data_IF_282342441298
#
_entry.id   IF_282342441298
#
_cell.length_a   1.000
_cell.length_b   1.000
_cell.length_c   1.000
_cell.angle_alpha   90.00
_cell.angle_beta   90.00
_cell.angle_gamma   90.00
#
_symmetry.space_group_name_H-M   'P 1'
#
loop_
_entity.id
_entity.type
_entity.pdbx_description
1 polymer ?
#
# COMPACT_ATOMS: atom_id res chain seq x y z
N UNK A 1 20.19 -11.11 -13.77
CA UNK A 1 19.88 -12.01 -13.37
C UNK A 1 19.64 -12.49 -11.45
N UNK A 2 20.82 -12.41 -10.69
CA UNK A 2 20.70 -12.22 -9.56
C UNK A 2 20.13 -11.06 -8.61
N UNK A 3 20.27 -10.09 -9.56
CA UNK A 3 19.78 -8.62 -8.50
C UNK A 3 18.24 -9.03 -8.77
N UNK A 4 17.40 -9.68 -9.59
CA UNK A 4 16.06 -9.89 -9.76
C UNK A 4 15.70 -10.78 -8.67
N UNK A 5 16.16 -11.63 -8.05
CA UNK A 5 16.11 -12.75 -7.55
C UNK A 5 16.00 -12.29 -6.02
N UNK A 6 16.92 -11.00 -5.63
CA UNK A 6 17.26 -10.72 -4.29
C UNK A 6 15.95 -9.32 -4.04
N UNK A 7 15.82 -8.65 -4.69
CA UNK A 7 14.45 -8.27 -4.71
C UNK A 7 12.77 -9.17 -4.80
N UNK A 8 12.85 -9.52 -5.56
CA UNK A 8 11.84 -11.09 -5.51
C UNK A 8 11.83 -11.51 -4.20
N UNK A 9 13.32 -12.04 -3.03
CA UNK A 9 12.98 -12.80 -1.68
C UNK A 9 12.24 -11.69 -0.88
N UNK A 10 12.63 -10.82 -1.10
CA UNK A 10 12.32 -9.62 0.09
C UNK A 10 10.57 -9.67 0.33
N UNK A 11 9.88 -9.49 -1.04
CA UNK A 11 8.38 -9.35 -1.08
C UNK A 11 7.78 -10.53 -0.37
N UNK A 12 8.47 -11.77 -0.31
CA UNK A 12 7.81 -13.22 0.21
C UNK A 12 7.57 -13.57 1.52
N UNK A 13 8.29 -12.63 2.19
CA UNK A 13 8.34 -12.93 3.76
C UNK A 13 7.71 -12.09 4.63
N UNK A 14 6.44 -11.69 4.07
CA UNK A 14 5.68 -10.92 5.06
C UNK A 14 3.89 -11.39 4.53
N UNK A 15 3.44 -12.74 3.97
CA UNK A 15 2.68 -13.23 3.65
C UNK A 15 2.33 -14.41 5.12
N UNK A 16 2.85 -14.13 6.30
CA UNK A 16 2.32 -14.80 7.47
C UNK A 16 1.26 -14.19 8.36
N UNK A 17 -0.03 -15.38 8.46
CA UNK A 17 -1.10 -15.00 9.84
C UNK A 17 -2.18 -13.89 9.22
N UNK A 18 -3.18 -14.00 8.70
CA UNK A 18 -4.94 -14.14 8.90
C UNK A 18 -5.07 -14.61 10.26
N UNK A 19 -4.74 -13.73 11.89
CA UNK A 19 -5.57 -14.44 12.69
C UNK A 19 -7.03 -14.13 12.60
N UNK A 20 -7.77 -15.53 12.40
CA UNK A 20 -9.36 -15.18 12.80
C UNK A 20 -9.35 -15.07 13.86
N UNK A 21 -10.01 -13.88 14.37
CA UNK A 21 -10.76 -13.48 15.07
C UNK A 21 -11.60 -14.26 15.30
N UNK A 22 -12.01 -14.69 16.52
CA UNK A 22 -13.50 -15.55 16.95
C UNK A 22 -14.19 -14.72 16.86
N UNK A 23 -16.23 -14.60 16.56
CA UNK A 23 -16.69 -13.89 16.38
C UNK A 23 -17.69 -13.86 17.71
N UNK A 24 -17.47 -12.65 18.10
CA UNK A 24 -18.80 -12.40 19.52
C UNK A 24 -20.24 -12.94 19.44
N UNK A 25 -20.81 -13.27 20.62
CA UNK A 25 -22.16 -13.55 20.08
C UNK A 25 -22.78 -13.04 21.72
N UNK A 26 -23.85 -12.74 21.85
CA UNK A 26 -24.53 -11.90 22.51
C UNK A 26 -25.97 -13.49 22.80
N UNK A 27 -25.53 -13.94 24.34
CA UNK A 27 -26.73 -14.78 24.90
C UNK A 27 -27.12 -14.52 25.85
N UNK A 28 -28.47 -14.62 25.93
CA UNK A 28 -30.18 -14.75 27.03
C UNK A 28 -30.23 -15.81 27.63
N UNK A 29 -29.56 -15.42 28.93
CA UNK A 29 -30.21 -15.71 30.08
C UNK A 29 -32.13 -16.35 30.36
N UNK A 30 -32.09 -17.64 31.24
CA UNK A 30 -33.26 -17.62 31.82
C UNK A 30 -33.29 -16.68 32.68
N UNK A 31 -33.34 -15.59 32.92
CA UNK A 31 -33.76 -14.65 33.77
C UNK A 31 -34.09 -13.48 32.91
N UNK A 32 -33.76 -13.13 31.81
CA UNK A 32 -33.73 -12.54 30.71
C UNK A 32 -32.32 -11.53 30.78
N UNK A 33 -31.39 -12.00 31.51
CA UNK A 33 -30.03 -11.38 31.91
C UNK A 33 -29.45 -11.71 30.13
N UNK A 34 -28.46 -10.36 29.93
CA UNK A 34 -27.84 -10.46 28.46
C UNK A 34 -26.14 -10.78 28.46
N UNK A 35 -25.77 -11.47 28.08
CA UNK A 35 -24.67 -11.38 28.37
C UNK A 35 -23.28 -11.67 26.83
N UNK A 36 -22.39 -10.48 26.58
CA UNK A 36 -22.09 -10.50 25.18
C UNK A 36 -20.46 -10.98 25.29
N UNK A 37 -20.09 -11.68 24.47
CA UNK A 37 -18.87 -12.42 24.31
C UNK A 37 -18.51 -13.51 23.09
N UNK A 38 -17.02 -14.07 23.60
CA UNK A 38 -16.58 -14.57 22.38
C UNK A 38 -16.75 -16.49 23.35
N UNK A 39 -17.22 -17.41 22.44
CA UNK A 39 -17.23 -18.30 23.10
C UNK A 39 -15.80 -19.14 23.17
N UNK A 40 -15.39 -19.23 23.66
CA UNK A 40 -13.89 -19.95 24.49
C UNK A 40 -14.13 -21.37 24.01
N UNK A 41 -15.04 -22.19 24.77
CA UNK A 41 -15.24 -23.72 24.86
C UNK A 41 -16.81 -23.91 25.22
N UNK A 42 -16.97 -24.70 24.44
CA UNK A 42 -18.43 -25.32 24.80
C UNK A 42 -18.73 -26.58 25.00
N UNK A 43 -19.33 -27.03 26.11
CA UNK A 43 -19.26 -28.61 26.96
C UNK A 43 -20.54 -28.70 27.31
N UNK A 44 -20.87 -29.66 27.48
CA UNK A 44 -21.85 -30.55 27.65
C UNK A 44 -22.98 -30.14 28.81
N UNK A 45 -21.94 -29.63 30.00
CA UNK A 45 -22.69 -28.50 31.15
C UNK A 45 -22.67 -27.16 31.74
N UNK A 46 -20.58 -26.80 31.04
CA UNK A 46 -20.69 -25.23 31.18
C UNK A 46 -20.14 -24.83 29.90
N UNK A 47 -20.58 -23.33 29.59
CA UNK A 47 -19.98 -22.34 28.83
C UNK A 47 -18.96 -21.39 29.29
N UNK A 48 -17.35 -21.42 28.42
CA UNK A 48 -17.04 -20.19 28.68
C UNK A 48 -17.03 -19.33 28.19
N UNK A 49 -16.81 -17.81 28.15
CA UNK A 49 -17.19 -16.72 27.38
C UNK A 49 -16.52 -15.75 27.94
N UNK A 50 -15.48 -15.34 26.89
CA UNK A 50 -14.87 -14.05 27.10
C UNK A 50 -15.24 -12.99 27.06
N UNK A 51 -15.57 -12.30 28.04
CA UNK A 51 -16.55 -10.51 28.30
C UNK A 51 -15.19 -9.66 27.94
N UNK A 52 -14.07 -9.86 28.35
CA UNK A 52 -13.01 -8.64 28.20
C UNK A 52 -11.61 -9.06 27.89
N UNK A 53 -10.39 -8.26 27.94
CA UNK A 53 -9.55 -9.31 27.55
C UNK A 53 -8.90 -10.09 28.40
N UNK A 54 -9.18 -9.61 29.80
CA UNK A 54 -8.59 -10.61 30.60
C UNK A 54 -9.38 -11.13 31.62
N UNK A 55 -11.21 -11.18 31.26
CA UNK A 55 -12.45 -11.67 32.04
C UNK A 55 -12.76 -12.84 31.12
N UNK A 56 -12.74 -14.46 32.18
CA UNK A 56 -13.65 -15.69 31.17
C UNK A 56 -14.85 -15.31 32.45
N UNK A 57 -15.56 -16.13 31.48
CA UNK A 57 -17.00 -16.07 32.94
C UNK A 57 -17.32 -17.46 32.45
N UNK A 58 -17.54 -18.45 33.28
CA UNK A 58 -18.03 -19.60 33.22
C UNK A 58 -19.77 -19.85 33.93
N UNK A 59 -20.59 -20.54 32.62
CA UNK A 59 -21.84 -20.18 32.64
C UNK A 59 -22.51 -21.63 32.65
N UNK A 60 -23.31 -21.88 32.92
CA UNK A 60 -24.07 -23.31 32.78
C UNK A 60 -25.03 -23.10 31.31
N UNK A 61 -25.00 -24.28 30.20
CA UNK A 61 -25.89 -24.38 29.49
C UNK A 61 -26.69 -24.07 29.14
N UNK A 62 -27.41 -24.88 30.38
CA UNK A 62 -29.47 -24.65 31.01
C UNK A 62 -29.46 -23.66 30.70
N UNK A 63 -29.02 -22.49 31.67
CA UNK A 63 -29.20 -21.02 31.69
C UNK A 63 -29.46 -20.32 30.70
N UNK A 64 -29.03 -20.42 29.13
CA UNK A 64 -29.48 -20.10 28.43
C UNK A 64 -30.62 -20.39 27.39
N UNK A 65 -31.10 -19.46 27.68
CA UNK A 65 -32.71 -19.51 26.59
C UNK A 65 -32.40 -19.53 24.93
N UNK A 66 -31.22 -18.51 24.49
CA UNK A 66 -31.33 -18.06 23.02
C UNK A 66 -30.14 -17.47 22.93
N UNK A 67 -28.96 -17.85 22.05
CA UNK A 67 -28.05 -17.23 21.49
C UNK A 67 -28.70 -16.53 20.14
N UNK A 68 -28.75 -15.05 20.68
CA UNK A 68 -29.31 -14.21 19.68
C UNK A 68 -28.33 -13.96 18.16
N UNK A 69 -28.88 -13.73 17.30
CA UNK A 69 -28.18 -13.41 15.88
C UNK A 69 -26.90 -12.65 16.47
N UNK A 70 -25.62 -13.01 15.75
CA UNK A 70 -24.35 -12.35 15.94
C UNK A 70 -24.80 -10.40 15.76
N UNK A 71 -24.95 -9.71 16.99
CA UNK A 71 -25.72 -8.71 16.94
C UNK A 71 -24.22 -7.35 15.90
N UNK A 72 -25.12 -7.21 14.56
CA UNK A 72 -24.14 -6.30 13.69
C UNK A 72 -23.42 -5.39 14.87
N UNK A 73 -22.79 -5.44 15.85
CA UNK A 73 -22.88 -3.94 16.56
C UNK A 73 -21.70 -3.36 15.10
N UNK A 74 -22.07 -1.61 15.40
CA UNK A 74 -20.96 -0.89 14.69
C UNK A 74 -20.06 -0.98 14.83
N UNK A 75 -19.09 -2.07 14.99
CA UNK A 75 -17.78 -2.20 15.34
C UNK A 75 -17.03 -1.12 14.74
N UNK A 76 -17.02 -0.09 14.55
CA UNK A 76 -15.88 0.80 14.49
C UNK A 76 -15.47 2.08 15.68
N UNK A 77 -14.63 1.08 16.00
CA UNK A 77 -13.33 1.64 16.28
C UNK A 77 -12.93 0.38 16.50
N UNK A 78 -12.09 -0.28 15.96
CA UNK A 78 -10.84 -1.02 15.41
C UNK A 78 -9.67 -0.50 15.98
N UNK A 79 -9.17 -0.87 16.85
CA UNK A 79 -7.96 -0.21 17.19
C UNK A 79 -6.73 -0.52 15.37
N UNK A 80 -6.91 0.36 14.59
CA UNK A 80 -6.58 0.47 13.31
C UNK A 80 -4.52 0.70 13.51
N UNK A 81 -4.32 -0.22 14.29
CA UNK A 81 -2.70 -0.36 14.58
C UNK A 81 -2.23 -1.38 13.77
N UNK A 82 -0.69 -1.37 13.45
CA UNK A 82 -0.17 -2.80 12.62
C UNK A 82 -0.10 -2.94 11.74
N UNK A 83 0.67 -3.56 10.95
CA UNK A 83 1.05 -3.61 9.96
C UNK A 83 0.42 -3.55 8.35
N UNK A 84 0.59 -3.23 8.05
CA UNK A 84 -0.43 -3.12 6.29
C UNK A 84 0.41 -3.46 5.41
N UNK A 85 0.14 -4.37 3.87
CA UNK A 85 0.88 -4.61 2.82
C UNK A 85 -0.26 -3.67 1.73
N UNK A 86 0.37 -2.94 0.86
CA UNK A 86 -0.54 -2.49 0.40
C UNK A 86 0.23 -2.87 -1.23
N UNK A 87 -0.98 -2.78 -2.26
CA UNK A 87 -1.32 -3.18 -3.65
C UNK A 87 -2.12 -1.87 -4.71
N UNK A 88 -1.23 -1.14 -5.12
CA UNK A 88 -1.57 -0.53 -6.24
C UNK A 88 -1.20 -0.03 -7.76
N UNK A 89 -2.19 -0.15 -8.55
CA UNK A 89 -2.02 0.38 -10.17
C UNK A 89 -2.23 2.28 -10.20
N UNK A 90 -1.26 2.86 -10.72
CA UNK A 90 -1.47 4.56 -10.71
C UNK A 90 -2.01 4.38 -12.49
N UNK A 91 -2.64 5.40 -13.13
CA UNK A 91 -2.67 5.86 -14.25
C UNK A 91 -1.61 7.28 -13.77
N UNK A 92 -0.52 7.91 -14.84
CA UNK A 92 0.38 8.98 -14.49
C UNK A 92 0.01 9.80 -16.02
N UNK A 93 -0.84 11.01 -16.27
CA UNK A 93 -1.17 11.88 -16.96
C UNK A 93 -0.73 13.23 -16.74
N UNK A 94 0.42 13.97 -17.76
CA UNK A 94 0.69 15.00 -17.18
C UNK A 94 1.48 15.45 -18.39
N UNK A 95 2.32 16.56 -18.64
CA UNK A 95 3.69 17.15 -19.18
C UNK A 95 4.91 16.38 -18.93
N UNK A 96 6.06 16.14 -19.76
CA UNK A 96 7.16 16.33 -19.60
C UNK A 96 8.04 17.32 -20.79
N UNK A 97 8.97 17.57 -20.06
CA UNK A 97 9.83 18.45 -21.77
C UNK A 97 9.83 17.75 -22.75
N UNK A 98 9.04 16.83 -23.52
CA UNK A 98 9.09 16.49 -24.90
C UNK A 98 7.75 16.36 -25.63
N UNK A 99 6.19 17.09 -24.43
CA UNK A 99 5.16 16.88 -24.42
C UNK A 99 4.41 16.21 -23.49
N UNK A 100 3.31 15.38 -23.82
CA UNK A 100 1.78 14.76 -23.00
C UNK A 100 2.23 13.53 -22.82
N UNK A 101 2.28 12.62 -21.80
CA UNK A 101 2.90 11.47 -21.39
C UNK A 101 1.98 11.13 -20.94
N UNK A 102 1.41 9.77 -21.11
CA UNK A 102 0.33 8.71 -20.14
C UNK A 102 1.54 7.18 -19.70
N UNK A 103 1.48 7.30 -18.58
CA UNK A 103 1.95 6.28 -18.27
C UNK A 103 1.31 5.52 -17.07
N UNK A 104 1.26 4.05 -16.98
CA UNK A 104 0.72 3.04 -16.25
C UNK A 104 2.25 2.60 -14.94
N UNK A 105 1.77 2.48 -13.73
CA UNK A 105 2.70 2.22 -12.72
C UNK A 105 2.03 1.49 -11.79
N UNK A 106 2.95 0.14 -11.45
CA UNK A 106 2.35 -0.87 -10.20
C UNK A 106 3.43 -0.25 -9.37
N UNK A 107 2.20 -0.52 -7.98
CA UNK A 107 3.45 0.07 -7.27
C UNK A 107 2.80 -1.38 -5.41
N UNK A 108 4.10 -1.95 -4.96
CA UNK A 108 3.79 -2.44 -3.64
C UNK A 108 4.88 -2.00 -2.73
N UNK A 109 3.70 -1.77 -1.85
CA UNK A 109 4.60 -0.74 -0.13
C UNK A 109 3.88 -1.86 1.13
N UNK A 110 4.64 -1.54 2.09
CA UNK A 110 5.21 -2.26 3.11
C UNK A 110 5.12 -1.32 4.24
N UNK A 111 3.99 -1.00 5.45
CA UNK A 111 3.44 0.28 6.06
C UNK A 111 3.49 -0.09 7.54
N UNK A 112 3.85 0.67 8.66
CA UNK A 112 2.89 0.44 10.08
C UNK A 112 2.14 1.61 10.26
N UNK A 113 0.97 1.13 10.93
CA UNK A 113 0.01 1.87 11.13
C UNK A 113 0.00 2.45 12.50
N UNK A 114 0.44 3.32 13.07
CA UNK A 114 -0.08 3.97 14.64
C UNK A 114 -0.99 4.14 15.20
N UNK A 115 -1.53 4.50 16.35
CA UNK A 115 -2.26 4.52 17.30
C UNK A 115 -2.74 6.14 16.93
N UNK A 116 -2.27 6.91 15.93
CA UNK A 116 -2.52 8.67 15.88
C UNK A 116 -2.84 8.70 14.47
N UNK A 117 -3.19 7.84 14.00
CA UNK A 117 -3.16 7.70 11.96
C UNK A 117 -2.55 7.51 11.49
N UNK A 118 -1.20 8.00 12.00
CA UNK A 118 0.10 8.20 10.89
C UNK A 118 0.20 6.92 10.48
N UNK A 119 0.77 6.49 9.05
CA UNK A 119 1.15 5.68 8.99
C UNK A 119 2.68 5.82 8.07
N UNK A 120 3.34 4.98 8.11
CA UNK A 120 4.52 5.06 7.79
C UNK A 120 5.47 3.61 7.39
N UNK A 121 6.14 3.55 6.07
CA UNK A 121 6.73 2.61 5.00
C UNK A 121 7.19 2.77 4.66
N UNK A 122 7.85 1.66 3.18
CA UNK A 122 8.67 1.28 2.11
C UNK A 122 8.02 0.71 1.47
N UNK A 123 8.09 1.01 -0.13
CA UNK A 123 7.99 0.55 -1.08
C UNK A 123 8.70 0.54 -2.36
N UNK A 124 8.38 -0.20 -3.10
CA UNK A 124 9.08 -0.34 -4.79
C UNK A 124 7.69 -0.08 -5.59
N UNK A 125 8.01 0.31 -6.76
CA UNK A 125 7.44 -0.06 -7.88
C UNK A 125 7.65 -0.53 -9.40
N UNK A 126 6.97 -0.37 -10.25
CA UNK A 126 7.16 -0.56 -11.77
C UNK A 126 6.64 0.48 -12.34
N UNK A 127 7.21 1.26 -13.60
CA UNK A 127 6.87 2.31 -13.86
C UNK A 127 7.57 1.96 -15.43
N UNK A 128 6.70 2.35 -16.84
CA UNK A 128 6.60 2.39 -17.60
C UNK A 128 6.55 3.85 -18.24
N UNK A 129 7.66 4.59 -18.62
CA UNK A 129 7.42 5.98 -19.52
C UNK A 129 8.08 6.39 -20.44
N UNK A 130 8.34 4.91 -21.31
CA UNK A 130 9.49 4.77 -22.75
C UNK A 130 10.53 4.16 -21.97
N UNK A 131 10.84 4.65 -20.64
CA UNK A 131 11.68 4.05 -20.08
C UNK A 131 11.26 2.81 -18.63
N UNK A 132 11.44 1.73 -18.68
CA UNK A 132 11.19 0.66 -17.61
C UNK A 132 12.08 1.32 -16.29
N UNK A 133 11.30 1.76 -15.12
CA UNK A 133 11.39 2.61 -14.24
C UNK A 133 11.63 1.73 -12.86
N UNK A 134 12.20 1.85 -11.67
CA UNK A 134 11.95 0.55 -10.56
C UNK A 134 12.15 2.14 -9.71
N UNK A 135 11.16 2.37 -9.50
CA UNK A 135 11.05 3.54 -7.84
C UNK A 135 10.61 3.18 -6.77
N UNK A 136 12.03 3.51 -6.01
CA UNK A 136 12.09 2.79 -4.34
C UNK A 136 11.98 4.35 -3.09
N UNK A 137 10.91 3.84 -2.52
CA UNK A 137 10.42 5.43 -1.57
C UNK A 137 9.90 5.23 -0.20
N UNK A 138 10.10 6.02 0.18
CA UNK A 138 9.20 6.15 1.64
C UNK A 138 7.77 6.60 1.45
N UNK A 139 7.27 6.20 2.29
CA UNK A 139 5.83 6.73 1.93
C UNK A 139 5.27 6.84 3.50
N UNK A 140 4.40 8.00 3.54
CA UNK A 140 4.15 8.70 4.70
C UNK A 140 2.78 8.90 4.53
N UNK A 141 1.33 8.21 5.02
CA UNK A 141 0.24 8.76 5.28
C UNK A 141 -0.35 8.84 6.81
N UNK A 142 -1.18 9.42 6.63
CA UNK A 142 -1.69 10.03 7.69
C UNK A 142 -4.08 9.85 7.51
N UNK A 143 -4.37 9.05 8.21
CA UNK A 143 -5.87 8.72 8.39
C UNK A 143 -6.90 9.68 9.54
N UNK A 144 -7.31 10.83 9.41
CA UNK A 144 -7.88 11.67 10.11
C UNK A 144 -8.71 10.82 11.36
N UNK A 145 -9.30 10.02 10.17
CA UNK A 145 -10.93 9.25 10.90
C UNK A 145 -11.24 7.43 10.47
N UNK A 146 -11.41 7.05 11.67
CA UNK A 146 -10.94 5.36 11.63
C UNK A 146 -12.47 4.64 11.31
N UNK A 147 -12.79 5.52 10.36
CA UNK A 147 -14.17 4.67 9.85
C UNK A 147 -14.42 3.79 8.80
N UNK A 148 -15.26 3.49 8.46
CA UNK A 148 -15.41 2.44 7.10
C UNK A 148 -15.10 3.24 6.00
N UNK A 149 -15.20 5.07 5.85
CA UNK A 149 -14.90 5.01 4.56
C UNK A 149 -13.94 6.76 5.27
N UNK A 150 -12.46 6.24 5.17
CA UNK A 150 -11.61 7.33 5.28
C UNK A 150 -10.75 7.91 4.71
N UNK A 151 -10.67 9.16 4.49
CA UNK A 151 -10.14 9.81 3.81
C UNK A 151 -8.82 10.16 4.45
N UNK A 152 -7.43 10.02 3.87
CA UNK A 152 -6.41 9.99 4.10
C UNK A 152 -5.10 11.04 2.31
N UNK A 153 -4.32 11.48 3.40
CA UNK A 153 -3.67 11.89 2.77
C UNK A 153 -1.96 11.04 2.52
N UNK A 154 -1.13 11.43 1.58
CA UNK A 154 -0.35 10.98 1.44
C UNK A 154 0.96 11.77 0.92
N UNK A 155 2.07 11.08 1.36
CA UNK A 155 3.65 11.61 0.62
C UNK A 155 4.19 10.16 0.20
N UNK A 156 4.64 10.44 -1.00
CA UNK A 156 5.74 9.24 -1.13
C UNK A 156 6.64 10.12 -1.82
N UNK A 157 8.35 9.69 -1.21
CA UNK A 157 9.25 10.02 -1.50
C UNK A 157 10.44 9.48 -1.75
N UNK A 158 11.31 9.48 -2.95
CA UNK A 158 12.48 8.22 -3.12
C UNK A 158 13.17 8.54 -4.36
N UNK A 159 13.59 7.38 -4.96
CA UNK A 159 14.66 7.55 -6.19
C UNK A 159 13.97 6.68 -7.17
N UNK A 160 13.96 6.68 -8.26
CA UNK A 160 13.39 5.91 -9.17
C UNK A 160 14.60 5.34 -10.29
N UNK A 161 14.79 4.22 -10.04
CA UNK A 161 16.26 3.80 -11.01
C UNK A 161 15.87 2.78 -12.38
N UNK A 162 16.69 3.20 -13.18
CA UNK A 162 16.20 2.78 -14.47
C UNK A 162 17.24 1.44 -14.75
N UNK A 163 15.74 0.48 -15.51
CA UNK A 163 16.53 -0.78 -15.41
C UNK A 163 16.62 -1.42 -17.04
N UNK A 164 15.55 -0.28 -17.66
CA UNK A 164 16.07 -0.79 -18.97
C UNK A 164 16.61 0.53 -19.85
N UNK A 165 17.61 0.46 -20.90
CA UNK A 165 18.00 1.96 -21.22
C UNK A 165 17.38 2.40 -22.66
N UNK A 166 17.05 3.57 -22.39
CA UNK A 166 16.66 4.46 -23.60
C UNK A 166 16.32 3.76 -24.55
N UNK A 167 15.87 3.04 -25.60
CA UNK A 167 15.68 2.83 -26.98
C UNK A 167 15.18 3.89 -27.84
N UNK A 168 15.50 5.77 -27.65
CA UNK A 168 15.49 6.23 -28.40
C UNK A 168 15.23 6.11 -30.11
N UNK A 169 14.01 5.89 -30.85
CA UNK A 169 14.18 4.80 -31.81
C UNK A 169 14.60 6.92 -33.11
N UNK A 170 15.82 6.91 -32.46
CA UNK A 170 16.36 8.42 -33.26
C UNK A 170 17.44 7.70 -34.65
N UNK A 171 16.88 7.70 -35.72
CA UNK A 171 17.35 6.93 -37.26
C UNK A 171 18.57 7.54 -37.30
N UNK A 172 19.52 7.67 -36.71
CA UNK A 172 20.84 8.27 -36.99
C UNK A 172 21.68 6.93 -36.90
N UNK A 173 22.70 6.16 -37.43
CA UNK A 173 23.39 5.33 -37.40
C UNK A 173 24.92 5.64 -36.82
N UNK A 174 24.99 6.49 -35.79
CA UNK A 174 26.16 7.71 -35.25
C UNK A 174 26.19 7.47 -34.14
N UNK A 175 25.04 7.81 -32.98
CA UNK A 175 24.98 7.86 -31.65
C UNK A 175 24.91 6.65 -30.49
N UNK A 176 25.54 6.25 -29.90
CA UNK A 176 25.91 5.51 -28.87
C UNK A 176 24.82 5.16 -27.68
N UNK A 177 24.44 4.26 -27.39
CA UNK A 177 23.59 4.38 -26.35
C UNK A 177 23.71 4.94 -25.20
N UNK A 178 22.90 6.00 -24.97
CA UNK A 178 23.11 6.79 -23.36
C UNK A 178 22.72 6.44 -22.26
N UNK A 179 23.79 6.06 -21.49
CA UNK A 179 23.14 5.90 -20.06
C UNK A 179 21.96 6.66 -19.18
N UNK A 180 20.80 6.01 -19.11
CA UNK A 180 19.41 6.66 -18.23
C UNK A 180 19.72 6.80 -16.87
N UNK A 181 20.21 7.96 -15.97
CA UNK A 181 20.05 7.90 -14.54
C UNK A 181 18.97 7.89 -14.29
N UNK A 182 18.68 7.71 -13.59
CA UNK A 182 17.85 7.22 -12.10
C UNK A 182 17.42 8.85 -11.74
N UNK A 183 16.36 9.42 -10.92
CA UNK A 183 16.03 10.47 -10.65
C UNK A 183 15.18 10.61 -9.37
N UNK A 184 15.30 11.64 -8.63
CA UNK A 184 14.31 11.71 -7.15
C UNK A 184 12.99 12.11 -8.12
N UNK A 185 12.00 11.57 -6.65
CA UNK A 185 10.85 11.67 -6.88
C UNK A 185 9.89 12.19 -5.52
N UNK A 186 9.16 12.74 -5.90
CA UNK A 186 7.88 13.20 -4.97
C UNK A 186 6.49 13.07 -5.23
N UNK A 187 5.88 12.85 -4.31
CA UNK A 187 4.67 12.73 -4.75
C UNK A 187 3.25 12.79 -3.86
N UNK A 188 3.22 13.56 -3.37
CA UNK A 188 1.89 14.36 -2.91
C UNK A 188 0.46 13.98 -3.22
N UNK A 189 -0.25 13.70 -2.50
CA UNK A 189 -2.03 12.90 -2.63
C UNK A 189 -2.82 13.16 -1.55
N UNK A 190 -4.41 12.79 -1.93
CA UNK A 190 -5.33 12.66 -1.50
C UNK A 190 -6.22 11.60 -1.85
N UNK A 191 -6.79 10.91 -0.82
CA UNK A 191 -7.74 9.53 -0.73
C UNK A 191 -8.46 9.11 0.01
N UNK A 192 -9.31 8.62 -0.35
CA UNK A 192 -10.42 7.46 1.09
C UNK A 192 -10.05 6.08 0.28
N UNK A 193 -9.89 5.53 1.46
CA UNK A 193 -10.02 3.85 2.11
C UNK A 193 -11.58 3.62 2.48
N UNK A 194 -12.07 2.64 1.99
CA UNK A 194 -12.92 2.00 1.62
C UNK A 194 -12.80 0.48 2.66
N UNK A 195 -13.22 0.95 3.93
CA UNK A 195 -12.42 -0.41 5.12
C UNK A 195 -13.64 -1.11 4.79
N UNK A 196 -13.08 -2.55 4.75
CA UNK A 196 -13.99 -3.87 5.29
C UNK A 196 -14.06 -4.51 6.60
N UNK A 197 -14.94 -5.12 6.85
CA UNK A 197 -15.18 -5.98 8.55
C UNK A 197 -13.50 -6.19 9.01
N UNK A 198 -12.84 -7.37 7.73
CA UNK A 198 -11.63 -7.84 8.11
C UNK A 198 -10.26 -6.57 8.75
N UNK A 199 -10.42 -5.88 8.27
CA UNK A 199 -9.07 -4.50 8.41
C UNK A 199 -8.82 -4.88 6.91
N UNK A 200 -9.45 -5.68 6.02
CA UNK A 200 -8.87 -4.86 4.47
C UNK A 200 -9.45 -3.96 3.97
N UNK A 201 -9.10 -3.01 3.40
CA UNK A 201 -9.47 -2.03 2.17
C UNK A 201 -9.15 -1.68 0.84
N UNK A 202 -9.96 -1.07 0.02
CA UNK A 202 -9.88 -0.69 -1.10
C UNK A 202 -9.98 0.88 -1.11
N UNK A 203 -8.52 1.58 -1.58
CA UNK A 203 -8.31 2.55 -1.71
C UNK A 203 -8.35 3.72 -3.00
N UNK A 204 -8.64 4.77 -3.49
CA UNK A 204 -8.78 5.39 -4.26
C UNK A 204 -8.63 6.79 -4.29
N UNK A 205 -7.65 7.26 -4.84
CA UNK A 205 -7.12 8.76 -4.54
C UNK A 205 -6.15 8.80 -5.86
N UNK A 206 -5.89 10.66 -5.22
CA UNK A 206 -5.44 11.40 -6.87
C UNK A 206 -4.20 11.98 -6.00
N UNK A 207 -2.96 12.19 -7.01
CA UNK A 207 -1.64 12.34 -6.53
C UNK A 207 -1.31 13.84 -7.31
N UNK A 208 -0.24 14.43 -7.07
CA UNK A 208 0.63 15.02 -7.94
C UNK A 208 2.34 14.12 -7.90
N UNK A 209 2.70 13.62 -8.94
CA UNK A 209 3.66 13.39 -8.94
C UNK A 209 5.59 14.40 -9.75
N UNK A 210 6.05 14.90 -9.16
CA UNK A 210 7.12 15.77 -9.67
C UNK A 210 8.76 15.09 -9.71
N UNK A 211 9.03 14.58 -10.53
CA UNK A 211 10.24 13.60 -10.84
C UNK A 211 11.59 14.37 -11.90
N UNK A 212 12.50 14.59 -11.48
CA UNK A 212 13.85 14.68 -12.27
C UNK A 212 14.83 13.49 -12.44
N UNK A 213 14.52 13.03 -13.86
CA UNK A 213 15.26 12.34 -14.87
C UNK A 213 16.58 12.55 -15.01
N UNK A 214 17.76 12.07 -15.02
CA UNK A 214 19.02 12.73 -15.71
C UNK A 214 19.24 12.11 -16.66
N UNK A 215 19.77 12.23 -18.23
CA UNK A 215 20.12 11.60 -19.17
C UNK A 215 21.33 11.84 -19.51
N UNK A 216 22.38 10.89 -19.19
CA UNK A 216 23.89 11.18 -19.97
C UNK A 216 23.76 10.61 -21.47
N UNK A 217 24.06 11.40 -22.40
CA UNK A 217 24.26 11.25 -23.91
C UNK A 217 25.81 11.45 -24.01
N UNK A 218 26.60 9.75 -24.66
CA UNK A 218 27.90 10.19 -25.03
C UNK A 218 27.68 10.18 -26.51
N UNK A 219 28.26 11.33 -26.87
CA UNK A 219 28.35 12.25 -28.05
C UNK A 219 29.60 12.13 -28.76
N UNK A 220 29.66 10.84 -29.10
CA UNK A 220 31.07 10.58 -29.92
C UNK A 220 31.01 11.33 -31.42
N UNK A 221 31.29 12.24 -31.62
CA UNK A 221 31.31 12.77 -32.64
C UNK A 221 32.82 13.11 -32.87
N UNK A 222 34.09 12.34 -32.07
CA UNK A 222 35.38 12.34 -32.55
C UNK A 222 35.59 11.48 -31.06
N UNK A 223 36.51 10.35 -31.40
CA UNK A 223 37.30 9.30 -30.96
C UNK A 223 38.35 10.06 -29.40
N UNK A 224 38.93 11.43 -29.96
CA UNK A 224 40.08 11.70 -28.79
C UNK A 224 39.00 12.93 -28.23
N UNK A 225 38.23 12.87 -28.21
CA UNK A 225 37.36 14.30 -27.08
C UNK A 225 35.72 13.64 -26.86
N UNK A 226 35.59 12.65 -26.16
CA UNK A 226 34.52 12.41 -25.26
C UNK A 226 33.77 13.15 -24.61
N UNK A 227 32.59 14.04 -25.86
CA UNK A 227 32.07 15.24 -25.21
C UNK A 227 30.26 14.35 -24.55
N UNK A 228 30.25 14.61 -23.33
CA UNK A 228 29.16 13.96 -22.61
C UNK A 228 27.81 15.41 -22.79
N UNK A 229 26.32 15.16 -23.23
CA UNK A 229 25.53 15.94 -22.91
C UNK A 229 24.80 15.45 -21.47
N UNK A 230 24.70 16.06 -20.65
CA UNK A 230 23.52 15.71 -19.63
C UNK A 230 22.40 16.63 -20.03
N UNK A 231 21.32 15.91 -19.84
CA UNK A 231 19.77 16.41 -20.00
C UNK A 231 18.93 16.02 -18.91
N UNK A 232 18.25 17.08 -18.75
CA UNK A 232 17.69 17.19 -17.35
C UNK A 232 16.37 16.78 -17.43
N UNK A 233 15.17 15.73 -17.57
CA UNK A 233 13.85 15.80 -17.55
C UNK A 233 13.37 15.81 -16.71
N UNK A 234 12.51 17.05 -16.37
CA UNK A 234 11.80 17.12 -15.34
C UNK A 234 9.94 16.84 -15.59
N UNK A 235 9.68 16.00 -14.83
CA UNK A 235 8.50 15.54 -14.90
C UNK A 235 7.36 15.81 -14.25
N UNK A 236 5.86 16.12 -14.07
CA UNK A 236 5.28 16.79 -13.70
C UNK A 236 3.37 16.23 -13.80
N UNK A 237 3.44 15.30 -13.11
CA UNK A 237 2.24 14.35 -13.58
C UNK A 237 1.27 14.41 -12.59
N UNK A 238 -0.34 13.82 -12.94
CA UNK A 238 -1.07 13.68 -12.33
C UNK A 238 -1.51 12.38 -12.31
N UNK A 239 -1.81 11.75 -11.04
CA UNK A 239 -1.47 10.54 -10.71
C UNK A 239 -2.86 10.58 -10.04
N UNK A 240 -3.68 9.14 -10.65
CA UNK A 240 -5.06 8.18 -10.36
C UNK A 240 -4.76 7.02 -9.98
N UNK A 241 -4.50 6.83 -8.92
CA UNK A 241 -4.11 5.93 -7.98
C UNK A 241 -5.54 4.80 -7.72
N UNK A 242 -5.90 3.78 -7.87
CA UNK A 242 -6.44 2.12 -7.32
C UNK A 242 -5.34 1.44 -6.70
N UNK A 243 -6.24 1.20 -5.35
CA UNK A 243 -5.37 0.17 -4.39
C UNK A 243 -6.04 -0.65 -3.57
N UNK A 244 -5.02 -1.51 -2.97
CA UNK A 244 -5.67 -2.68 -1.63
C UNK A 244 -4.82 -2.23 -0.77
N UNK A 245 -5.46 -2.58 0.74
CA UNK A 245 -4.59 -2.55 1.96
C UNK A 245 -5.11 -3.96 2.64
N UNK A 246 -4.01 -4.58 2.68
CA UNK A 246 -3.74 -5.91 3.56
C UNK A 246 -3.63 -5.71 4.84
N UNK A 247 -4.19 -6.67 5.81
CA UNK A 247 -3.65 -6.47 7.31
C UNK A 247 -3.38 -7.97 7.50
#
# INVERSE_FOLDING_TARGET
MKRILILSLLSLAVCGVTAQYPARQTLVLDDGSRITGTIISDSSGLLYIKVRKAAVISLNRYRIVSAGKPEKFNLFPQDQHGYNIKLSGCILAGNSSEGRVHSFSFHFSNSYLFRNGIEAGAGAGIENIGVLLVPVYADIRYQPFRSKVSPFLWVKTGYAFPVSEYEGNIGYYWYNSGKTKGGFMFNPGIGIALYSWKGNAITLGTGYRIQRISYKQDETYRPEYPTYRELLLDFSRFELQLGFIFR
#
